data_IF_122057662940
#
_entry.id   IF_122057662940
#
_cell.length_a   1.000
_cell.length_b   1.000
_cell.length_c   1.000
_cell.angle_alpha   90.00
_cell.angle_beta   90.00
_cell.angle_gamma   90.00
#
_symmetry.space_group_name_H-M   'P 1'
#
loop_
_entity.id
_entity.type
_entity.pdbx_description
1 polymer ?
#
# COMPACT_ATOMS: atom_id res chain seq x y z
N UNK A 1 1.50 -12.89 -18.51
CA UNK A 1 1.37 -11.41 -18.66
C UNK A 1 0.37 -10.46 -17.40
N UNK A 2 1.32 -9.74 -16.67
CA UNK A 2 0.66 -8.76 -16.01
C UNK A 2 -0.57 -7.73 -16.61
N UNK A 3 -1.55 -8.06 -16.08
CA UNK A 3 -3.02 -7.35 -16.41
C UNK A 3 -3.14 -6.16 -15.57
N UNK A 4 -2.24 -5.91 -14.28
CA UNK A 4 -2.56 -4.94 -13.44
C UNK A 4 -1.82 -3.77 -13.39
N UNK A 5 -1.14 -2.88 -14.55
CA UNK A 5 -0.51 -2.30 -14.30
C UNK A 5 0.93 -2.47 -14.09
N UNK A 6 1.39 -3.10 -14.55
CA UNK A 6 3.32 -3.80 -13.81
C UNK A 6 3.08 -3.99 -12.30
N UNK A 7 1.99 -3.78 -11.79
CA UNK A 7 1.74 -4.73 -10.60
C UNK A 7 1.87 -6.15 -10.34
N UNK A 8 2.50 -6.64 -9.16
CA UNK A 8 2.30 -8.58 -9.23
C UNK A 8 1.37 -8.72 -9.36
N UNK A 9 0.45 -8.47 -8.19
CA UNK A 9 -0.80 -8.78 -8.16
C UNK A 9 -2.03 -7.73 -7.94
N UNK A 10 -3.78 -8.58 -8.60
CA UNK A 10 -4.80 -7.51 -8.43
C UNK A 10 -5.04 -6.76 -7.31
N UNK A 11 -4.45 -7.11 -5.79
CA UNK A 11 -4.85 -6.86 -4.60
C UNK A 11 -4.00 -5.50 -4.66
N UNK A 12 -1.98 -5.76 -4.81
CA UNK A 12 -1.35 -5.04 -4.78
C UNK A 12 -1.82 -3.69 -5.66
N UNK A 13 -2.53 -4.23 -6.88
CA UNK A 13 -2.44 -2.77 -7.72
C UNK A 13 -3.95 -1.79 -6.88
N UNK A 14 -4.81 -2.58 -6.36
CA UNK A 14 -5.93 -2.20 -6.17
C UNK A 14 -6.14 -1.46 -4.99
N UNK A 15 -4.71 -1.45 -3.89
CA UNK A 15 -5.05 -0.77 -2.76
C UNK A 15 -4.28 -0.03 -3.08
N UNK A 16 -2.75 0.28 -3.81
CA UNK A 16 -2.47 1.22 -3.98
C UNK A 16 -3.60 2.39 -5.06
N UNK A 17 -4.07 1.79 -5.91
CA UNK A 17 -4.96 2.65 -6.56
C UNK A 17 -6.07 3.39 -5.62
N UNK A 18 -6.31 3.04 -4.67
CA UNK A 18 -7.72 3.24 -4.23
C UNK A 18 -7.36 4.16 -2.79
N UNK A 19 -5.53 3.68 -2.12
CA UNK A 19 -5.26 4.51 -1.11
C UNK A 19 -4.56 5.76 -1.63
N UNK A 20 -3.95 5.98 -2.64
CA UNK A 20 -3.20 6.94 -3.33
C UNK A 20 -1.74 7.05 -3.05
N UNK A 21 -1.01 6.07 -2.98
CA UNK A 21 0.02 6.23 -2.19
C UNK A 21 1.27 7.22 -3.21
N UNK A 22 0.93 6.71 -3.95
CA UNK A 22 1.98 7.24 -5.37
C UNK A 22 1.62 8.85 -5.18
N UNK A 23 0.32 9.00 -5.08
CA UNK A 23 -0.36 10.40 -5.61
C UNK A 23 -0.02 11.88 -4.34
N UNK A 24 0.15 10.91 -3.40
CA UNK A 24 0.30 11.83 -2.32
C UNK A 24 1.62 11.17 -0.92
N UNK A 25 2.53 11.75 -1.99
CA UNK A 25 4.23 11.14 -1.07
C UNK A 25 4.00 11.85 0.10
N UNK A 26 3.75 13.02 0.28
CA UNK A 26 4.26 13.90 1.79
C UNK A 26 3.66 13.25 2.55
N UNK A 27 2.50 12.19 2.63
CA UNK A 27 1.86 11.31 3.74
C UNK A 27 3.22 10.56 4.76
N UNK A 28 4.41 10.48 3.96
CA UNK A 28 5.23 9.32 4.10
C UNK A 28 6.39 10.10 4.61
N UNK A 29 6.85 10.07 5.85
CA UNK A 29 8.41 10.19 6.41
C UNK A 29 9.47 9.57 5.97
N UNK A 30 9.38 7.77 6.01
CA UNK A 30 10.38 7.03 5.61
C UNK A 30 10.51 7.11 4.68
N UNK A 31 12.28 7.32 5.04
CA UNK A 31 13.22 7.22 3.38
C UNK A 31 14.21 5.65 3.35
N UNK A 32 13.75 4.64 4.62
CA UNK A 32 14.50 3.76 4.71
C UNK A 32 13.07 2.71 4.24
N UNK A 33 13.29 1.92 3.05
CA UNK A 33 12.46 0.32 2.81
C UNK A 33 11.68 -0.22 3.63
N UNK A 34 12.39 -0.58 4.65
CA UNK A 34 11.65 -1.40 5.28
C UNK A 34 10.54 -0.56 6.79
N UNK A 35 11.25 0.73 6.67
CA UNK A 35 9.82 1.74 7.83
C UNK A 35 8.97 1.67 6.92
N UNK A 36 9.36 2.13 4.92
CA UNK A 36 8.39 2.43 4.53
C UNK A 36 7.24 1.52 4.55
N UNK A 37 7.80 0.37 4.32
CA UNK A 37 6.74 -0.86 4.40
C UNK A 37 5.76 -0.98 5.40
N UNK A 38 6.60 -0.77 6.56
CA UNK A 38 5.23 -0.55 7.34
C UNK A 38 4.95 0.10 7.89
N UNK A 39 4.84 1.76 7.53
CA UNK A 39 4.44 3.32 7.49
C UNK A 39 2.92 2.68 6.55
N UNK A 40 3.15 1.97 5.56
CA UNK A 40 2.10 2.17 4.51
C UNK A 40 0.88 0.99 4.70
N UNK A 41 1.40 -0.12 5.51
CA UNK A 41 0.71 -0.96 5.96
C UNK A 41 0.05 -0.35 6.89
N UNK A 42 0.48 0.74 8.22
CA UNK A 42 -0.15 0.75 8.92
C UNK A 42 -1.14 1.33 8.55
N UNK A 43 -0.76 2.69 7.82
CA UNK A 43 -1.60 3.46 7.21
C UNK A 43 -2.99 2.86 6.98
N UNK A 44 -2.89 2.23 5.93
CA UNK A 44 -3.86 1.01 5.02
C UNK A 44 -4.26 0.84 6.40
N UNK A 45 -4.09 0.19 7.33
CA UNK A 45 -4.92 -0.73 8.12
C UNK A 45 -6.00 0.30 9.29
N UNK A 46 -5.12 1.45 9.37
CA UNK A 46 -6.01 2.66 9.83
C UNK A 46 -7.31 3.55 9.19
N UNK A 47 -6.93 3.80 7.99
CA UNK A 47 -7.74 4.15 7.03
C UNK A 47 -9.13 2.94 6.96
N UNK A 48 -8.97 1.71 6.84
CA UNK A 48 -9.59 0.77 6.53
C UNK A 48 -10.14 0.51 7.67
N UNK A 49 -9.90 0.63 8.97
CA UNK A 49 -10.18 0.48 10.17
C UNK A 49 -11.86 0.50 10.36
N UNK A 50 -12.85 -0.51 11.06
CA UNK A 50 -14.36 -0.59 11.00
C UNK A 50 -14.39 -1.28 12.29
N UNK A 51 -15.54 -1.14 12.49
CA UNK A 51 -16.36 -2.21 13.80
C UNK A 51 -17.32 -2.93 13.35
N UNK A 52 -17.17 -2.78 12.23
CA UNK A 52 -18.17 -4.27 11.58
C UNK A 52 -16.53 -5.55 11.28
N UNK A 53 -17.40 -6.56 12.06
CA UNK A 53 -16.80 -7.52 12.11
C UNK A 53 -15.89 -8.36 10.65
N UNK A 54 -16.96 -8.35 10.00
CA UNK A 54 -16.94 -8.98 8.84
C UNK A 54 -15.97 -7.77 7.46
N UNK A 55 -16.15 -6.44 7.55
CA UNK A 55 -15.45 -5.91 6.61
C UNK A 55 -14.02 -5.62 7.45
N UNK A 56 -14.04 -6.21 8.65
CA UNK A 56 -12.42 -5.82 8.84
C UNK A 56 -12.00 -7.66 8.53
N UNK A 57 -12.38 -8.81 8.51
CA UNK A 57 -12.16 -9.37 7.82
C UNK A 57 -11.48 -9.54 6.07
N UNK A 58 -12.58 -9.66 5.71
CA UNK A 58 -12.50 -8.83 4.30
C UNK A 58 -11.03 -7.85 4.24
N UNK A 59 -10.91 -6.82 4.72
CA UNK A 59 -10.17 -5.69 4.57
C UNK A 59 -9.09 -6.60 4.81
N UNK A 60 -8.42 -7.46 5.94
CA UNK A 60 -7.63 -8.25 6.57
C UNK A 60 -6.80 -9.31 5.28
N UNK A 61 -7.99 -9.94 4.60
CA UNK A 61 -7.72 -10.61 3.65
C UNK A 61 -7.04 -10.14 2.46
N UNK A 62 -7.32 -9.09 2.01
CA UNK A 62 -6.91 -8.31 1.30
C UNK A 62 -5.28 -7.65 1.16
N UNK A 63 -5.22 -6.89 2.41
CA UNK A 63 -4.26 -6.29 2.28
C UNK A 63 -2.99 -7.48 2.81
N UNK A 64 -3.56 -8.95 3.18
CA UNK A 64 -2.37 -10.07 3.77
C UNK A 64 -2.08 -10.12 2.15
N UNK A 65 -2.44 -10.00 1.12
CA UNK A 65 -2.27 -10.42 -0.45
C UNK A 65 -1.40 -9.48 -1.24
N UNK A 66 -1.32 -8.07 -0.07
CA UNK A 66 -0.40 -6.94 -0.99
C UNK A 66 1.01 -7.33 -0.94
N UNK A 67 1.35 -6.95 -1.90
CA UNK A 67 2.97 -7.00 -2.17
C UNK A 67 3.21 -5.60 -1.16
N UNK A 68 4.05 -5.00 -0.61
CA UNK A 68 3.71 -3.84 0.68
C UNK A 68 5.45 -3.42 -0.28
N UNK A 69 6.31 -4.63 -0.50
CA UNK A 69 7.76 -3.99 -0.34
C UNK A 69 7.16 -3.24 -1.98
N UNK A 70 6.87 -4.18 -2.85
CA UNK A 70 6.59 -3.45 -4.13
C UNK A 70 6.38 -2.16 -4.08
N UNK A 71 5.21 -1.63 -3.42
CA UNK A 71 4.53 -0.28 -3.22
C UNK A 71 5.25 0.42 -2.40
N UNK A 72 6.16 -0.17 -1.58
CA UNK A 72 7.26 0.60 -1.07
C UNK A 72 8.23 1.27 -1.85
N UNK A 73 8.50 0.19 -2.62
CA UNK A 73 10.23 0.37 -3.41
C UNK A 73 9.68 1.49 -4.57
N UNK A 74 8.35 1.41 -5.07
CA UNK A 74 7.39 2.99 -6.18
C UNK A 74 7.86 4.05 -5.48
N UNK A 75 6.92 3.92 -3.87
CA UNK A 75 7.12 5.39 -3.17
C UNK A 75 8.52 5.95 -3.23
N UNK A 76 9.51 5.30 -2.36
CA UNK A 76 10.47 5.12 -2.09
C UNK A 76 11.33 5.93 -3.25
N UNK A 77 10.84 5.70 -4.84
CA UNK A 77 11.42 5.76 -5.97
C UNK A 77 10.90 7.13 -6.16
N UNK A 78 10.02 7.53 -6.09
CA UNK A 78 9.40 8.81 -6.29
C UNK A 78 9.80 10.14 -5.26
N UNK A 79 9.98 9.41 -3.83
CA UNK A 79 10.45 10.20 -3.01
C UNK A 79 11.84 10.84 -3.63
N UNK A 80 12.38 9.69 -3.92
CA UNK A 80 13.99 10.12 -3.80
C UNK A 80 14.62 11.17 -5.04
N UNK A 81 13.20 11.07 -5.96
CA UNK A 81 13.61 11.58 -7.27
C UNK A 81 13.25 13.20 -7.02
N UNK A 82 12.89 13.55 -6.22
CA UNK A 82 12.57 15.02 -5.80
C UNK A 82 13.45 15.58 -4.97
#
# INVERSE_FOLDING_TARGET
>A
MNEYNGWTNYETWLVNLEMGFTDDLHAFESRNLDDLIVELRDYAEHVLESDNILATNFVNIILSKVDWREIAEVVLERLMEN
#
